data_IF_128134906026
#
_entry.id   IF_128134906026
#
_cell.length_a   1.000
_cell.length_b   1.000
_cell.length_c   1.000
_cell.angle_alpha   90.00
_cell.angle_beta   90.00
_cell.angle_gamma   90.00
#
_symmetry.space_group_name_H-M   'P 1'
#
loop_
_entity.id
_entity.type
_entity.pdbx_description
1 polymer ?
#
# COMPACT_ATOMS: atom_id res chain seq x y z
N UNK A 1 16.95 -29.39 -52.00
CA UNK A 1 18.33 -29.71 -51.17
C UNK A 1 18.31 -30.23 -49.80
N UNK A 2 18.61 -30.90 -49.33
CA UNK A 2 18.44 -30.97 -48.09
C UNK A 2 19.86 -31.11 -47.30
N UNK A 3 19.97 -30.40 -46.28
CA UNK A 3 21.26 -30.44 -45.45
C UNK A 3 20.78 -30.76 -43.77
N UNK A 4 21.37 -31.67 -43.21
CA UNK A 4 21.00 -32.53 -42.32
C UNK A 4 21.16 -31.80 -40.84
N UNK A 5 20.56 -31.16 -39.84
CA UNK A 5 20.48 -30.85 -38.81
C UNK A 5 21.60 -31.92 -37.75
N UNK A 6 22.78 -31.01 -37.05
CA UNK A 6 23.68 -31.66 -36.01
C UNK A 6 23.33 -31.86 -34.56
N UNK A 7 23.77 -33.37 -34.21
CA UNK A 7 23.50 -33.05 -32.45
C UNK A 7 24.33 -32.99 -31.83
N UNK A 8 24.30 -31.79 -30.95
CA UNK A 8 25.14 -31.53 -29.59
C UNK A 8 24.53 -32.35 -28.35
N UNK A 9 25.76 -33.46 -28.41
CA UNK A 9 26.08 -34.13 -27.25
C UNK A 9 26.28 -33.35 -25.80
N UNK A 10 25.92 -33.32 -24.76
CA UNK A 10 26.50 -32.44 -23.48
C UNK A 10 27.30 -33.98 -22.89
N UNK A 11 28.00 -32.35 -22.30
CA UNK A 11 29.37 -33.56 -21.43
C UNK A 11 28.41 -34.26 -20.33
N UNK A 12 29.27 -35.61 -19.71
CA UNK A 12 28.42 -36.49 -18.53
C UNK A 12 29.32 -35.52 -17.45
N UNK A 13 28.18 -35.42 -16.33
CA UNK A 13 28.49 -34.94 -15.06
C UNK A 13 29.44 -35.72 -14.30
N UNK A 14 30.47 -35.33 -13.74
CA UNK A 14 31.19 -36.18 -12.87
C UNK A 14 30.76 -36.00 -11.57
N UNK A 15 30.74 -37.08 -10.94
CA UNK A 15 30.27 -37.60 -9.43
C UNK A 15 31.21 -37.21 -8.42
N UNK A 16 31.46 -36.43 -7.68
CA UNK A 16 32.43 -36.14 -6.78
C UNK A 16 32.28 -37.26 -5.59
N UNK A 17 33.21 -38.01 -5.25
CA UNK A 17 33.70 -38.28 -4.13
C UNK A 17 33.63 -37.71 -2.99
N UNK A 18 32.81 -38.46 -1.74
CA UNK A 18 32.67 -37.75 -0.44
C UNK A 18 33.87 -38.78 0.18
N UNK A 19 34.30 -37.97 1.24
CA UNK A 19 35.95 -38.15 1.95
C UNK A 19 35.77 -39.38 2.75
N UNK A 20 36.41 -40.35 3.02
CA UNK A 20 36.53 -41.82 4.02
C UNK A 20 36.14 -41.43 4.98
N UNK A 21 35.89 -40.32 5.81
CA UNK A 21 35.60 -40.10 7.35
C UNK A 21 34.20 -40.44 7.62
N UNK A 22 33.17 -40.68 6.79
CA UNK A 22 31.94 -40.72 6.75
C UNK A 22 31.75 -42.41 7.23
N UNK A 23 32.42 -43.38 7.37
CA UNK A 23 32.39 -44.81 7.73
C UNK A 23 31.94 -45.56 8.66
N UNK A 24 32.30 -44.28 9.93
CA UNK A 24 31.76 -45.42 10.85
C UNK A 24 30.61 -44.72 12.03
N UNK A 25 29.06 -45.14 11.01
CA UNK A 25 28.37 -44.62 12.12
C UNK A 25 27.27 -46.22 11.78
N UNK A 26 26.95 -46.88 13.06
CA UNK A 26 26.36 -47.99 13.22
C UNK A 26 24.74 -47.38 13.28
N UNK A 27 24.22 -48.88 12.04
CA UNK A 27 22.61 -49.00 11.55
C UNK A 27 21.65 -49.01 12.84
N UNK A 28 21.05 -47.80 13.08
CA UNK A 28 20.14 -47.36 13.92
C UNK A 28 19.01 -45.93 13.89
N UNK A 29 19.84 -44.65 13.40
CA UNK A 29 19.14 -43.67 13.66
C UNK A 29 18.80 -43.28 12.44
N UNK A 30 17.15 -42.67 12.73
CA UNK A 30 16.91 -42.10 11.55
C UNK A 30 16.69 -40.44 11.57
N UNK A 31 17.40 -40.00 10.81
CA UNK A 31 17.79 -38.39 11.10
C UNK A 31 17.09 -37.89 10.14
N UNK A 32 16.27 -37.34 10.24
CA UNK A 32 15.18 -36.41 8.94
C UNK A 32 16.17 -35.51 8.53
N UNK A 33 16.16 -35.55 7.24
CA UNK A 33 17.17 -35.32 6.31
C UNK A 33 17.38 -33.35 6.53
N UNK A 34 16.57 -32.74 7.35
CA UNK A 34 16.99 -31.16 7.52
C UNK A 34 18.09 -30.93 8.42
N UNK A 35 18.59 -32.07 8.99
CA UNK A 35 19.92 -31.32 10.01
C UNK A 35 21.18 -31.91 9.36
N UNK A 36 21.42 -32.16 8.37
CA UNK A 36 22.75 -32.50 8.34
C UNK A 36 23.36 -31.19 7.18
N UNK A 37 22.90 -30.09 6.75
CA UNK A 37 23.46 -28.56 6.03
C UNK A 37 23.64 -27.77 7.04
N UNK A 38 23.54 -27.72 8.72
CA UNK A 38 23.76 -26.65 9.16
C UNK A 38 25.57 -26.66 10.07
N UNK A 39 26.06 -27.70 10.35
CA UNK A 39 26.87 -28.17 10.92
C UNK A 39 28.42 -27.42 9.85
N UNK A 40 28.49 -26.68 9.18
CA UNK A 40 29.71 -26.09 8.39
C UNK A 40 29.98 -25.08 8.63
N UNK A 41 28.40 -24.12 8.25
CA UNK A 41 28.82 -22.36 8.28
C UNK A 41 28.12 -21.85 9.43
N UNK A 42 28.69 -20.78 10.33
CA UNK A 42 27.99 -20.36 11.48
C UNK A 42 26.92 -19.25 10.51
N UNK A 43 26.06 -19.39 10.40
CA UNK A 43 24.73 -18.93 9.85
C UNK A 43 23.57 -18.71 10.73
N UNK A 44 23.55 -17.55 11.67
CA UNK A 44 22.30 -17.69 12.50
C UNK A 44 21.14 -18.33 11.94
N UNK A 45 20.65 -19.19 12.85
CA UNK A 45 18.81 -19.73 12.34
C UNK A 45 18.07 -18.56 12.31
N UNK A 46 17.88 -18.04 11.09
CA UNK A 46 17.03 -16.59 10.73
C UNK A 46 15.29 -17.65 11.40
N UNK A 47 15.60 -17.29 12.55
CA UNK A 47 14.31 -17.34 13.35
C UNK A 47 13.20 -16.35 12.48
N UNK A 48 12.48 -16.95 11.58
CA UNK A 48 11.00 -16.55 11.07
C UNK A 48 10.59 -15.70 12.21
N UNK A 49 10.64 -14.64 12.76
CA UNK A 49 10.03 -13.22 13.18
C UNK A 49 9.14 -13.31 12.69
N UNK A 50 7.64 -13.51 13.54
CA UNK A 50 6.35 -13.22 12.73
C UNK A 50 6.33 -11.64 12.73
N UNK A 51 6.09 -11.38 11.45
CA UNK A 51 5.35 -10.23 10.72
C UNK A 51 5.28 -9.07 11.94
N UNK A 52 5.89 -7.97 12.30
CA UNK A 52 5.23 -7.25 13.39
C UNK A 52 5.11 -5.95 12.55
N UNK A 53 3.50 -5.01 12.94
CA UNK A 53 3.74 -3.44 13.06
C UNK A 53 5.21 -2.81 13.18
N UNK A 54 6.11 -2.21 12.40
CA UNK A 54 7.17 -1.07 12.33
C UNK A 54 6.82 0.10 11.99
N UNK A 55 7.34 1.04 12.62
CA UNK A 55 7.48 2.15 12.02
C UNK A 55 6.09 3.08 12.79
N UNK A 56 5.51 3.71 12.45
CA UNK A 56 4.42 4.09 13.32
C UNK A 56 3.41 3.56 13.51
N UNK A 57 3.36 2.43 13.30
CA UNK A 57 1.97 1.41 13.59
C UNK A 57 2.77 0.20 14.91
N UNK A 58 4.07 0.57 14.99
CA UNK A 58 4.56 -0.19 16.09
C UNK A 58 3.63 -0.53 17.36
N UNK A 59 3.60 -1.30 17.95
CA UNK A 59 2.43 -1.81 19.41
C UNK A 59 1.23 -2.26 18.70
N UNK A 60 0.52 -1.86 17.40
CA UNK A 60 -0.48 -2.02 16.95
C UNK A 60 -0.28 -4.11 16.81
N UNK A 61 -1.74 -4.42 17.53
CA UNK A 61 -1.90 -5.43 17.74
C UNK A 61 -3.60 -6.13 17.33
N UNK A 62 -4.48 -5.45 16.88
CA UNK A 62 -5.73 -5.33 16.25
C UNK A 62 -6.23 -6.29 17.17
N UNK A 63 -6.81 -7.59 16.66
CA UNK A 63 -7.92 -8.07 17.10
C UNK A 63 -7.54 -9.07 18.53
N UNK A 64 -5.68 -9.15 18.59
CA UNK A 64 -4.95 -9.52 19.50
C UNK A 64 -5.46 -11.27 19.45
N UNK A 65 -5.38 -11.38 21.00
CA UNK A 65 -5.80 -12.84 20.80
C UNK A 65 -7.55 -13.19 21.82
N UNK A 66 -8.50 -11.71 20.37
CA UNK A 66 -9.46 -12.18 20.61
C UNK A 66 -10.33 -13.11 19.47
N UNK A 67 -11.39 -13.83 19.70
CA UNK A 67 -12.21 -14.54 18.96
C UNK A 67 -11.83 -14.62 17.44
N UNK A 68 -11.69 -15.63 17.06
CA UNK A 68 -11.72 -15.93 15.48
C UNK A 68 -12.71 -15.84 14.89
N UNK A 69 -12.89 -14.95 13.95
CA UNK A 69 -14.72 -15.19 13.07
C UNK A 69 -14.39 -15.33 11.98
N UNK A 70 -15.25 -16.22 10.96
CA UNK A 70 -15.58 -16.34 9.91
C UNK A 70 -16.39 -16.16 9.50
N UNK A 71 -16.70 -14.87 8.41
CA UNK A 71 -17.85 -14.31 8.17
C UNK A 71 -18.56 -15.33 6.94
N UNK A 72 -19.69 -15.67 6.82
CA UNK A 72 -20.36 -16.51 5.89
C UNK A 72 -21.56 -15.93 5.26
N UNK A 73 -21.43 -14.33 5.31
CA UNK A 73 -22.22 -13.92 4.31
C UNK A 73 -21.85 -12.15 4.59
N UNK A 74 -22.81 -11.34 3.47
CA UNK A 74 -21.88 -9.66 3.78
C UNK A 74 -22.63 -9.06 4.84
N UNK A 75 -23.27 -9.61 6.00
CA UNK A 75 -24.22 -9.01 6.65
C UNK A 75 -23.22 -9.56 7.99
N UNK A 76 -23.25 -10.49 7.84
CA UNK A 76 -21.83 -12.05 9.03
C UNK A 76 -20.84 -10.72 8.59
N UNK A 77 -20.20 -10.01 7.61
CA UNK A 77 -18.49 -9.33 7.62
C UNK A 77 -19.20 -7.99 8.62
N UNK A 78 -20.17 -7.25 7.91
CA UNK A 78 -20.70 -6.30 8.78
C UNK A 78 -20.61 -5.88 10.09
N UNK A 79 -21.60 -7.15 10.54
CA UNK A 79 -21.55 -7.26 11.84
C UNK A 79 -20.14 -7.49 12.37
N UNK A 80 -19.09 -8.45 11.92
CA UNK A 80 -18.10 -8.07 12.40
C UNK A 80 -17.05 -7.56 12.83
N UNK A 81 -17.32 -6.43 11.32
CA UNK A 81 -16.59 -5.35 11.69
C UNK A 81 -16.37 -4.55 12.83
N UNK A 82 -18.26 -4.60 12.56
CA UNK A 82 -18.83 -3.43 13.77
C UNK A 82 -20.26 -4.05 14.08
N UNK A 83 -20.38 -3.70 15.11
CA UNK A 83 -21.95 -4.57 16.07
C UNK A 83 -22.79 -3.30 16.14
N UNK A 84 -21.51 -2.14 16.72
CA UNK A 84 -22.95 -1.34 17.09
C UNK A 84 -22.21 0.33 17.18
N UNK A 85 -22.62 1.13 16.92
CA UNK A 85 -22.70 2.85 16.10
C UNK A 85 -23.71 3.97 16.96
N UNK A 86 -22.67 4.83 17.28
CA UNK A 86 -23.27 6.10 17.70
C UNK A 86 -24.39 6.84 16.80
N UNK A 87 -25.50 7.78 17.38
CA UNK A 87 -25.77 8.87 16.97
C UNK A 87 -25.88 9.18 15.27
N UNK A 88 -24.26 9.18 15.06
CA UNK A 88 -23.56 9.51 13.88
C UNK A 88 -23.50 8.97 13.15
N UNK A 89 -23.49 7.56 13.22
CA UNK A 89 -23.04 6.18 12.73
C UNK A 89 -21.65 6.25 12.63
N UNK A 90 -20.88 6.73 13.48
CA UNK A 90 -19.55 5.82 13.47
C UNK A 90 -19.95 4.40 14.35
N UNK A 91 -18.65 3.73 13.70
CA UNK A 91 -18.52 2.52 14.72
C UNK A 91 -18.07 3.05 16.16
N UNK A 92 -18.57 2.31 17.15
CA UNK A 92 -18.12 1.91 18.62
C UNK A 92 -18.01 0.48 19.56
N UNK A 93 -17.78 -0.20 18.19
CA UNK A 93 -17.17 -1.33 18.69
C UNK A 93 -16.58 -1.63 18.90
N UNK A 94 -15.25 -1.27 20.11
CA UNK A 94 -14.28 -1.95 20.61
C UNK A 94 -14.06 -3.39 21.30
N UNK A 95 -14.61 -4.06 20.84
CA UNK A 95 -14.57 -5.68 20.97
C UNK A 95 -13.46 -6.61 20.67
N UNK A 96 -12.19 -6.89 21.10
CA UNK A 96 -11.35 -7.63 20.45
C UNK A 96 -11.47 -8.10 18.85
N UNK A 97 -11.31 -8.71 18.18
CA UNK A 97 -11.75 -9.20 16.78
C UNK A 97 -10.60 -9.55 15.92
N UNK A 98 -10.45 -11.24 16.10
CA UNK A 98 -9.68 -11.06 14.35
C UNK A 98 -10.50 -11.75 13.57
N UNK A 99 -11.15 -11.26 12.42
CA UNK A 99 -11.66 -11.70 11.00
C UNK A 99 -11.33 -12.11 9.74
N UNK A 100 -11.05 -13.83 9.93
CA UNK A 100 -10.66 -14.39 8.70
C UNK A 100 -11.56 -14.32 7.81
N UNK A 101 -11.37 -13.87 6.27
CA UNK A 101 -11.73 -14.33 4.81
C UNK A 101 -11.36 -14.94 4.43
N UNK A 102 -11.76 -16.58 4.31
CA UNK A 102 -11.49 -17.23 3.34
C UNK A 102 -11.65 -17.02 1.60
N UNK A 103 -12.43 -16.60 1.19
CA UNK A 103 -13.27 -15.85 0.15
C UNK A 103 -13.55 -14.49 -0.01
N UNK A 104 -13.86 -14.30 -1.40
CA UNK A 104 -14.17 -12.54 -2.39
C UNK A 104 -15.42 -12.54 -1.42
N UNK A 105 -15.69 -11.61 -0.69
CA UNK A 105 -17.21 -11.25 -0.62
C UNK A 105 -17.22 -9.48 -1.63
N UNK A 106 -18.62 -10.37 -2.39
CA UNK A 106 -18.72 -9.17 -3.69
C UNK A 106 -19.81 -8.38 -2.86
N UNK A 107 -19.52 -7.23 -2.60
CA UNK A 107 -20.88 -6.51 -2.53
C UNK A 107 -21.12 -5.55 -3.79
N UNK A 108 -20.64 -5.94 -4.86
CA UNK A 108 -21.64 -5.47 -6.24
C UNK A 108 -22.76 -5.68 -6.68
N UNK A 109 -24.00 -4.78 -6.16
CA UNK A 109 -25.39 -4.29 -6.13
C UNK A 109 -26.19 -4.72 -5.31
N UNK A 110 -25.58 -5.39 -3.54
CA UNK A 110 -26.01 -5.20 -2.82
C UNK A 110 -26.18 -3.59 -2.14
N UNK A 111 -26.64 -3.11 -2.41
CA UNK A 111 -27.04 -1.63 -2.10
C UNK A 111 -28.04 -1.01 -3.16
N UNK A 112 -29.37 -1.36 -2.57
CA UNK A 112 -30.25 -0.87 -3.21
C UNK A 112 -31.26 0.10 -2.82
N UNK A 113 -31.00 1.54 -3.82
CA UNK A 113 -31.42 2.85 -3.75
C UNK A 113 -32.56 3.41 -4.98
N UNK A 114 -33.83 3.54 -4.40
CA UNK A 114 -35.05 3.75 -5.47
C UNK A 114 -35.40 2.45 -5.86
N UNK A 115 -35.24 1.23 -5.77
CA UNK A 115 -35.43 -0.14 -6.27
C UNK A 115 -34.64 -0.09 -7.49
N UNK A 116 -33.11 0.23 -7.19
CA UNK A 116 -31.72 0.01 -8.23
C UNK A 116 -30.88 -0.06 -7.45
N UNK A 117 -30.05 -1.08 -7.84
CA UNK A 117 -28.65 -1.13 -7.49
C UNK A 117 -27.55 -0.07 -8.03
N UNK A 118 -27.91 0.43 -8.71
CA UNK A 118 -27.33 1.27 -9.62
C UNK A 118 -27.60 2.80 -9.52
N UNK A 119 -27.30 3.88 -9.65
CA UNK A 119 -27.22 5.29 -9.72
C UNK A 119 -27.21 5.68 -10.89
N UNK A 120 -27.83 6.09 -11.41
CA UNK A 120 -27.64 7.48 -13.05
C UNK A 120 -27.61 9.07 -12.44
N UNK A 121 -26.94 9.78 -13.02
CA UNK A 121 -26.70 11.23 -12.82
C UNK A 121 -26.15 11.70 -13.68
N UNK A 122 -26.37 13.00 -13.98
CA UNK A 122 -25.68 14.27 -14.91
C UNK A 122 -24.13 14.28 -13.83
N UNK A 123 -23.28 13.53 -15.05
CA UNK A 123 -21.87 13.79 -14.08
C UNK A 123 -21.07 14.88 -15.30
N UNK A 124 -19.96 14.65 -15.50
CA UNK A 124 -18.73 14.69 -16.12
C UNK A 124 -18.12 14.02 -16.75
N UNK A 125 -17.31 14.07 -17.94
CA UNK A 125 -15.98 13.55 -18.21
C UNK A 125 -14.94 14.07 -17.72
N UNK A 126 -14.45 13.38 -16.56
CA UNK A 126 -12.70 13.77 -15.78
C UNK A 126 -11.68 13.95 -17.37
N UNK A 127 -11.59 13.59 -17.79
CA UNK A 127 -10.81 13.70 -19.08
C UNK A 127 -11.19 13.12 -20.15
N UNK A 128 -11.57 13.76 -21.55
CA UNK A 128 -11.77 13.39 -22.64
C UNK A 128 -10.34 12.58 -23.35
N UNK A 129 -10.55 11.49 -23.62
CA UNK A 129 -9.77 10.57 -24.05
C UNK A 129 -9.98 10.08 -25.44
N UNK A 130 -9.12 10.45 -26.93
CA UNK A 130 -9.68 10.23 -27.48
C UNK A 130 -9.82 9.22 -28.32
N UNK A 131 -9.17 7.95 -27.27
CA UNK A 131 -9.12 6.74 -27.67
C UNK A 131 -10.30 5.99 -27.01
N UNK A 132 -11.32 6.58 -26.15
CA UNK A 132 -12.11 6.13 -25.03
C UNK A 132 -11.16 5.45 -23.97
N UNK A 133 -11.66 4.83 -23.00
CA UNK A 133 -11.55 4.38 -21.68
C UNK A 133 -10.93 5.53 -20.59
N UNK A 134 -11.67 7.22 -20.76
CA UNK A 134 -11.33 7.88 -19.78
C UNK A 134 -12.43 7.48 -18.55
N UNK A 135 -11.80 8.45 -17.39
CA UNK A 135 -12.93 8.33 -15.95
C UNK A 135 -13.85 9.20 -16.66
N UNK A 136 -15.09 9.37 -15.97
CA UNK A 136 -16.03 10.14 -15.94
C UNK A 136 -16.10 10.19 -14.41
N UNK A 137 -16.98 11.34 -14.03
CA UNK A 137 -17.36 12.02 -12.82
C UNK A 137 -18.38 11.90 -12.07
N UNK A 138 -18.98 12.01 -10.77
CA UNK A 138 -20.18 12.17 -10.82
C UNK A 138 -20.33 13.34 -9.81
N UNK A 139 -21.13 14.82 -10.77
CA UNK A 139 -21.65 15.96 -10.29
C UNK A 139 -21.90 16.14 -8.63
N UNK A 140 -21.02 16.12 -7.85
CA UNK A 140 -21.01 16.50 -6.45
C UNK A 140 -19.88 16.77 -5.12
N UNK A 141 -18.18 17.39 -6.33
CA UNK A 141 -17.88 17.60 -5.64
C UNK A 141 -16.93 18.63 -6.40
N UNK A 142 -17.18 19.78 -5.02
CA UNK A 142 -16.29 20.81 -5.53
C UNK A 142 -16.17 21.45 -6.80
N UNK A 143 -17.23 21.67 -7.79
CA UNK A 143 -17.30 22.38 -9.09
C UNK A 143 -16.45 21.45 -9.84
N UNK A 144 -15.82 20.48 -9.21
CA UNK A 144 -15.24 19.27 -10.55
C UNK A 144 -15.67 19.03 -12.01
N UNK A 145 -16.46 19.68 -12.18
CA UNK A 145 -17.64 18.80 -13.52
C UNK A 145 -17.66 20.69 -14.40
N UNK A 146 -17.53 21.20 -13.36
CA UNK A 146 -17.33 22.65 -14.29
C UNK A 146 -16.81 23.08 -15.18
N UNK A 147 -17.20 23.57 -16.28
CA UNK A 147 -16.61 23.53 -17.63
C UNK A 147 -16.33 22.44 -18.45
N UNK A 148 -16.74 21.46 -17.74
CA UNK A 148 -16.52 20.04 -18.56
C UNK A 148 -17.75 19.37 -19.54
N UNK A 149 -17.81 18.69 -20.16
CA UNK A 149 -18.46 18.36 -20.83
C UNK A 149 -19.39 16.82 -20.26
N UNK A 150 -20.49 17.32 -20.17
CA UNK A 150 -21.66 16.65 -19.15
C UNK A 150 -21.92 15.72 -19.94
N UNK A 151 -21.65 14.61 -19.06
CA UNK A 151 -22.57 12.70 -19.61
C UNK A 151 -23.41 12.32 -18.29
N UNK A 152 -24.16 11.34 -19.40
CA UNK A 152 -24.93 10.57 -17.70
C UNK A 152 -23.56 9.31 -17.23
N UNK A 153 -23.53 9.34 -16.33
CA UNK A 153 -22.67 8.65 -15.56
C UNK A 153 -24.21 7.39 -14.55
N UNK A 154 -23.08 5.81 -15.01
CA UNK A 154 -24.05 4.68 -13.85
C UNK A 154 -22.58 4.65 -12.80
N UNK A 155 -23.31 4.49 -11.94
CA UNK A 155 -22.08 3.72 -11.25
C UNK A 155 -23.05 2.98 -9.79
N UNK A 156 -23.21 1.92 -9.90
CA UNK A 156 -23.02 0.66 -8.35
C UNK A 156 -22.99 1.41 -6.41
N UNK A 157 -24.56 1.46 -6.38
CA UNK A 157 -24.66 2.51 -5.28
C UNK A 157 -23.37 1.77 -3.67
N UNK A 158 -23.01 0.34 -3.97
CA UNK A 158 -22.14 -0.17 -2.85
C UNK A 158 -20.80 0.72 -2.80
N UNK A 159 -20.73 1.35 -4.37
CA UNK A 159 -19.24 1.97 -4.13
C UNK A 159 -19.33 3.16 -3.19
N UNK A 160 -20.23 3.73 -3.08
CA UNK A 160 -20.41 5.31 -2.27
C UNK A 160 -20.90 4.40 -0.89
N UNK A 161 -21.04 3.73 -0.32
CA UNK A 161 -20.99 2.86 0.90
C UNK A 161 -19.22 2.58 1.20
N UNK A 162 -19.41 2.28 2.54
CA UNK A 162 -18.40 2.10 3.27
C UNK A 162 -18.15 0.85 4.66
N UNK A 163 -17.83 0.22 4.25
CA UNK A 163 -17.73 -1.12 5.60
C UNK A 163 -16.71 -0.53 6.45
N UNK A 164 -17.49 0.23 7.57
CA UNK A 164 -17.20 0.71 8.93
C UNK A 164 -16.31 -0.53 9.73
N UNK A 165 -14.94 -0.34 10.21
CA UNK A 165 -14.48 -0.82 11.08
C UNK A 165 -14.41 -0.02 12.48
N UNK A 166 -14.38 -0.91 13.67
CA UNK A 166 -14.29 -0.91 14.47
C UNK A 166 -12.68 -0.63 15.29
N UNK A 167 -12.89 -0.51 16.71
CA UNK A 167 -11.56 -0.56 17.30
C UNK A 167 -11.12 -2.53 17.27
N UNK A 168 -9.61 -2.29 17.59
CA UNK A 168 -8.97 -3.76 18.02
C UNK A 168 -9.82 -4.80 17.40
N UNK A 169 -9.47 -4.54 15.91
CA UNK A 169 -10.10 -5.45 15.14
C UNK A 169 -8.72 -6.13 13.98
N UNK A 170 -8.33 -7.10 13.58
CA UNK A 170 -7.87 -7.80 12.78
C UNK A 170 -9.09 -8.40 11.70
N UNK A 171 -8.42 -7.67 10.43
CA UNK A 171 -9.10 -8.11 9.23
C UNK A 171 -8.04 -8.86 8.06
N UNK A 172 -7.69 -10.28 8.47
CA UNK A 172 -7.46 -10.88 7.79
C UNK A 172 -7.87 -11.80 6.48
N UNK A 173 -6.85 -11.82 5.09
CA UNK A 173 -7.29 -12.63 4.16
C UNK A 173 -6.75 -14.26 4.28
N UNK A 174 -7.18 -15.49 4.24
CA UNK A 174 -6.59 -16.52 4.36
C UNK A 174 -6.51 -17.60 3.15
N UNK A 175 -5.37 -17.47 2.67
CA UNK A 175 -4.90 -17.52 1.46
C UNK A 175 -4.66 -16.42 0.32
N UNK A 176 -4.61 -17.08 -0.88
CA UNK A 176 -4.50 -15.75 -2.05
C UNK A 176 -5.61 -15.27 -2.76
N UNK A 177 -6.46 -15.64 -2.36
CA UNK A 177 -8.22 -15.81 -2.83
C UNK A 177 -9.15 -14.68 -2.31
N UNK A 178 -9.10 -14.42 -0.98
CA UNK A 178 -9.60 -13.66 -0.08
C UNK A 178 -9.74 -11.98 -0.15
N UNK A 179 -10.46 -11.40 -0.21
CA UNK A 179 -10.55 -10.24 -0.68
C UNK A 179 -12.30 -9.66 -0.59
N UNK A 180 -12.35 -8.27 -1.07
CA UNK A 180 -13.57 -7.51 -0.77
C UNK A 180 -13.94 -6.83 -2.55
N UNK A 181 -15.03 -7.03 -3.01
CA UNK A 181 -15.27 -5.95 -4.31
C UNK A 181 -16.21 -5.14 -3.88
N UNK A 182 -16.64 -3.74 -4.59
CA UNK A 182 -17.76 -3.17 -4.75
C UNK A 182 -17.86 -2.27 -3.77
N UNK A 183 -17.12 -2.31 -2.58
CA UNK A 183 -17.15 -1.44 -1.75
C UNK A 183 -15.92 -1.73 -0.62
N UNK A 184 -15.34 0.11 -0.39
CA UNK A 184 -14.51 0.63 0.49
C UNK A 184 -14.40 -0.29 1.94
N UNK A 185 -13.49 0.26 2.37
CA UNK A 185 -13.05 0.18 4.29
C UNK A 185 -13.11 1.76 5.15
N UNK A 186 -14.20 1.71 5.92
CA UNK A 186 -13.68 3.33 6.33
C UNK A 186 -13.34 2.82 7.98
N UNK A 187 -11.69 3.20 8.26
CA UNK A 187 -11.43 2.79 9.83
C UNK A 187 -11.10 4.36 10.27
N UNK A 188 -11.86 4.98 11.06
CA UNK A 188 -12.28 6.27 11.63
C UNK A 188 -13.32 6.41 12.46
N UNK A 189 -13.41 8.23 12.99
CA UNK A 189 -14.49 8.43 13.94
C UNK A 189 -13.76 8.10 15.15
N UNK A 190 -12.56 7.75 16.03
CA UNK A 190 -11.90 6.76 17.04
C UNK A 190 -12.11 5.91 17.39
N UNK A 191 -12.10 5.16 15.75
CA UNK A 191 -11.22 3.70 15.50
C UNK A 191 -10.06 3.60 15.97
N UNK A 192 -9.02 2.98 16.89
CA UNK A 192 -8.39 2.48 17.03
C UNK A 192 -7.68 1.26 17.02
N UNK A 193 -6.19 0.67 16.83
CA UNK A 193 -5.18 -0.55 16.97
C UNK A 193 -6.19 -1.61 15.97
N UNK A 194 -6.02 -1.01 14.88
CA UNK A 194 -6.80 -1.99 13.56
C UNK A 194 -5.45 -2.58 12.68
N UNK A 195 -5.88 -3.60 12.05
CA UNK A 195 -4.72 -4.84 11.20
C UNK A 195 -5.87 -4.98 10.21
N UNK A 196 -5.44 -4.29 9.11
CA UNK A 196 -5.92 -4.78 7.62
C UNK A 196 -5.21 -5.51 6.94
N UNK A 197 -4.88 -6.67 6.56
CA UNK A 197 -3.94 -7.45 6.15
C UNK A 197 -4.71 -9.26 5.08
N UNK A 198 -3.52 -9.09 3.98
CA UNK A 198 -3.51 -10.22 3.18
C UNK A 198 -4.84 -10.30 2.48
N UNK A 199 -5.64 -9.38 1.76
CA UNK A 199 -6.75 -8.70 1.28
C UNK A 199 -6.71 -8.35 0.04
N UNK A 200 -7.10 -8.71 -1.20
CA UNK A 200 -7.54 -7.81 -2.16
C UNK A 200 -8.81 -7.07 -2.11
N UNK A 201 -8.81 -5.49 -2.17
CA UNK A 201 -9.39 -4.66 -2.29
C UNK A 201 -9.54 -4.31 -3.91
N UNK A 202 -10.95 -4.46 -4.31
CA UNK A 202 -11.01 -4.16 -5.84
C UNK A 202 -12.70 -3.97 -6.51
N UNK A 203 -12.52 -3.50 -7.76
CA UNK A 203 -13.78 -2.92 -8.34
C UNK A 203 -14.38 -2.36 -8.07
N UNK A 204 -14.19 -1.27 -7.48
CA UNK A 204 -15.17 0.03 -6.88
C UNK A 204 -14.95 1.05 -7.77
N UNK A 205 -16.26 0.97 -8.60
CA UNK A 205 -16.76 1.70 -9.52
C UNK A 205 -15.45 2.51 -10.54
N UNK A 206 -14.73 1.77 -10.89
CA UNK A 206 -13.62 2.08 -11.78
C UNK A 206 -13.47 2.81 -12.58
N UNK A 207 -14.72 2.91 -13.25
CA UNK A 207 -14.40 4.54 -13.98
C UNK A 207 -15.16 5.51 -13.71
N UNK A 208 -15.51 6.08 -12.56
CA UNK A 208 -16.40 6.84 -11.74
C UNK A 208 -15.45 7.29 -10.74
N UNK A 209 -14.35 8.89 -10.92
CA UNK A 209 -14.01 9.51 -10.19
C UNK A 209 -15.41 10.06 -9.06
N UNK A 210 -15.37 9.87 -7.51
CA UNK A 210 -16.14 10.40 -6.86
C UNK A 210 -16.73 8.82 -6.73
N UNK A 211 -16.93 7.76 -7.23
CA UNK A 211 -17.29 6.24 -7.30
C UNK A 211 -16.95 5.10 -6.07
N UNK A 212 -16.29 6.02 -5.39
CA UNK A 212 -15.58 5.36 -4.43
C UNK A 212 -14.23 5.48 -3.86
N UNK A 213 -13.87 5.25 -2.83
CA UNK A 213 -12.08 4.95 -2.39
C UNK A 213 -12.18 3.38 -1.73
N UNK A 214 -10.89 3.13 -2.05
CA UNK A 214 -10.77 1.44 -0.93
C UNK A 214 -10.62 1.62 0.22
N UNK A 215 -9.69 2.21 0.71
CA UNK A 215 -9.26 2.28 2.40
C UNK A 215 -9.18 3.92 2.49
N UNK A 216 -10.59 4.37 3.45
CA UNK A 216 -10.40 5.39 4.25
C UNK A 216 -10.12 5.81 5.51
N UNK A 217 -9.07 6.71 5.88
CA UNK A 217 -8.34 6.99 7.61
C UNK A 217 -9.64 8.04 7.63
N UNK A 218 -10.24 8.28 8.91
CA UNK A 218 -10.29 9.39 8.97
C UNK A 218 -10.88 9.88 10.37
N UNK A 219 -9.96 9.97 11.14
CA UNK A 219 -10.57 10.08 12.89
C UNK A 219 -9.42 8.72 13.60
N UNK A 220 -8.41 8.15 12.88
CA UNK A 220 -7.93 6.58 12.99
C UNK A 220 -6.73 7.05 14.01
N UNK A 221 -6.58 5.52 14.63
CA UNK A 221 -5.27 6.19 15.46
C UNK A 221 -4.86 4.59 15.55
N UNK A 222 -3.54 3.78 15.19
CA UNK A 222 -2.46 3.08 15.53
C UNK A 222 -3.41 1.94 14.47
N UNK A 223 -3.04 1.63 12.88
CA UNK A 223 -3.51 1.01 12.11
C UNK A 223 -2.39 0.75 11.03
N UNK A 224 -2.42 -0.64 10.98
CA UNK A 224 -1.48 -1.44 9.86
C UNK A 224 -2.39 -2.03 8.67
N UNK A 225 -1.55 -1.86 7.86
CA UNK A 225 -2.54 -1.85 6.47
C UNK A 225 -1.42 -2.90 5.61
N UNK A 226 -1.01 -3.99 5.32
CA UNK A 226 -0.21 -4.86 5.40
C UNK A 226 -0.50 -6.16 4.42
N UNK A 227 0.58 -6.30 3.11
CA UNK A 227 0.14 -7.09 2.18
C UNK A 227 -1.16 -6.87 1.69
N UNK A 228 -1.82 -6.75 1.69
CA UNK A 228 -2.72 -6.04 0.84
C UNK A 228 -2.43 -5.51 -0.85
N UNK A 229 -3.61 -6.39 -1.91
CA UNK A 229 -3.71 -5.56 -3.09
C UNK A 229 -5.03 -4.54 -3.30
N UNK A 230 -4.39 -3.72 -4.01
CA UNK A 230 -5.74 -2.66 -4.26
C UNK A 230 -5.50 -2.50 -6.02
N UNK A 231 -6.42 -3.09 -6.55
CA UNK A 231 -6.79 -2.69 -7.55
C UNK A 231 -8.30 -1.98 -8.25
N UNK A 232 -8.34 -1.41 -9.20
CA UNK A 232 -9.41 -1.26 -10.12
C UNK A 232 -10.52 -0.75 -9.35
N UNK A 233 -10.10 0.99 -8.76
CA UNK A 233 -10.91 1.62 -7.75
C UNK A 233 -11.01 2.71 -8.47
N UNK A 234 -12.30 3.72 -8.14
CA UNK A 234 -12.76 4.60 -9.05
C UNK A 234 -12.06 5.85 -8.37
N UNK A 235 -11.80 6.21 -7.88
CA UNK A 235 -10.38 7.29 -6.71
C UNK A 235 -9.49 6.80 -5.90
N UNK A 236 -9.39 7.04 -4.60
CA UNK A 236 -8.44 7.00 -3.91
C UNK A 236 -8.39 5.22 -3.72
N UNK A 237 -7.12 4.92 -3.80
CA UNK A 237 -6.59 3.57 -3.60
C UNK A 237 -6.78 3.26 -1.75
N UNK A 238 -5.93 4.88 -1.07
CA UNK A 238 -6.14 4.93 0.36
C UNK A 238 -6.14 6.25 0.48
N UNK A 239 -7.12 7.19 1.37
CA UNK A 239 -7.08 8.01 1.39
C UNK A 239 -7.09 8.70 2.82
N UNK A 240 -6.33 9.63 3.42
CA UNK A 240 -6.55 9.84 5.06
C UNK A 240 -7.79 11.12 4.58
N UNK A 241 -8.86 11.26 5.70
CA UNK A 241 -9.61 12.04 5.61
C UNK A 241 -9.36 13.85 6.47
N UNK A 242 -10.11 14.04 6.18
CA UNK A 242 -9.97 15.43 6.99
C UNK A 242 -9.43 15.12 8.50
N UNK A 243 -9.92 14.20 9.73
CA UNK A 243 -9.70 13.62 10.79
C UNK A 243 -8.25 13.32 11.12
N UNK A 244 -7.29 13.39 12.03
CA UNK A 244 -6.20 12.83 12.17
C UNK A 244 -6.17 11.43 11.77
N UNK A 245 -5.24 10.66 11.25
CA UNK A 245 -4.64 9.56 10.98
C UNK A 245 -3.05 9.17 11.42
N UNK A 246 -3.11 8.69 13.10
CA UNK A 246 -1.56 9.10 13.51
C UNK A 246 -1.64 7.56 13.98
N UNK A 247 -0.19 7.66 14.24
CA UNK A 247 0.57 6.19 13.97
C UNK A 247 0.02 5.12 13.03
N UNK A 248 0.02 5.21 11.74
CA UNK A 248 -0.18 3.82 10.85
C UNK A 248 0.88 3.61 9.97
N UNK A 249 0.87 2.40 9.84
CA UNK A 249 2.04 2.11 9.00
C UNK A 249 1.27 1.32 7.48
N UNK A 250 1.79 1.79 6.50
CA UNK A 250 0.71 0.94 4.78
C UNK A 250 2.54 0.54 4.29
N UNK A 251 2.47 -1.17 4.36
CA UNK A 251 3.16 -1.79 4.04
C UNK A 251 3.15 -3.33 3.50
N UNK A 252 3.84 -3.66 2.38
CA UNK A 252 4.46 -4.70 1.46
C UNK A 252 3.11 -5.05 1.08
N UNK A 253 2.12 -3.90 0.39
CA UNK A 253 1.14 -3.84 -0.20
C UNK A 253 1.63 -3.35 -1.83
N UNK A 254 0.73 -4.48 -2.69
CA UNK A 254 0.67 -3.82 -4.14
C UNK A 254 -0.32 -2.69 -4.53
N UNK A 255 -0.29 -1.88 -5.25
CA UNK A 255 -0.73 -0.98 -5.34
C UNK A 255 -0.69 -0.95 -7.61
N UNK A 256 -1.45 -2.26 -7.58
CA UNK A 256 -1.70 -2.51 -9.12
C UNK A 256 -3.08 -1.11 -9.89
N UNK A 257 -2.14 -0.68 -10.62
CA UNK A 257 -2.92 0.73 -11.22
C UNK A 257 -3.32 0.52 -12.66
N UNK A 258 -3.25 -0.78 -13.19
CA UNK A 258 -3.64 -1.37 -14.74
C UNK A 258 -5.47 -1.13 -14.44
N UNK A 259 -5.84 -0.25 -15.25
CA UNK A 259 -7.01 -0.33 -15.54
C UNK A 259 -7.75 0.21 -16.83
N UNK A 260 -9.13 -0.23 -17.36
CA UNK A 260 -9.58 0.11 -18.33
C UNK A 260 -10.07 1.44 -18.34
N UNK A 261 -10.03 1.78 -17.75
CA UNK A 261 -10.57 3.63 -17.25
C UNK A 261 -9.58 3.90 -16.85
N UNK A 262 -9.18 5.20 -17.74
CA UNK A 262 -7.71 6.04 -16.67
C UNK A 262 -7.98 7.98 -17.03
N UNK A 263 -7.75 8.37 -15.47
CA UNK A 263 -8.01 9.84 -15.81
C UNK A 263 -6.89 10.59 -16.61
N UNK A 264 -5.57 9.84 -17.08
CA UNK A 264 -4.77 9.95 -18.10
C UNK A 264 -4.33 9.49 -19.47
N UNK A 265 -5.82 8.59 -19.62
CA UNK A 265 -5.71 7.93 -21.24
C UNK A 265 -4.64 7.13 -21.61
N UNK A 266 -4.14 6.36 -20.62
CA UNK A 266 -3.09 5.63 -20.97
C UNK A 266 -3.30 4.33 -19.95
N UNK A 267 -4.17 3.91 -19.72
CA UNK A 267 -4.68 2.62 -18.85
C UNK A 267 -3.86 2.64 -17.44
N UNK A 268 -3.53 3.45 -17.10
CA UNK A 268 -2.78 3.94 -15.41
C UNK A 268 -3.80 4.60 -14.68
N UNK A 269 -4.03 3.97 -13.82
CA UNK A 269 -4.67 4.50 -12.71
C UNK A 269 -4.10 5.84 -11.88
N UNK A 270 -4.63 6.82 -11.46
CA UNK A 270 -4.49 8.33 -11.09
C UNK A 270 -4.38 8.15 -9.82
N UNK A 271 -5.06 8.07 -8.98
CA UNK A 271 -5.72 7.99 -7.95
C UNK A 271 -4.99 7.15 -6.80
N UNK A 272 -3.74 7.09 -6.06
CA UNK A 272 -3.44 5.95 -5.72
C UNK A 272 -3.24 6.17 -4.38
N UNK A 273 -2.36 7.33 -3.23
CA UNK A 273 -2.27 7.82 -1.88
C UNK A 273 -2.97 9.02 -1.89
N UNK A 274 -4.03 9.64 -1.16
CA UNK A 274 -4.16 11.02 -0.77
C UNK A 274 -3.87 11.19 0.71
N UNK A 275 -3.25 12.51 1.28
CA UNK A 275 -2.76 12.34 2.31
C UNK A 275 -3.44 13.46 2.79
N UNK A 276 -4.75 13.75 3.51
CA UNK A 276 -5.16 15.49 3.90
C UNK A 276 -5.22 15.55 5.41
N UNK A 277 -4.92 14.50 6.15
CA UNK A 277 -5.76 14.64 7.50
C UNK A 277 -4.81 15.90 8.63
N UNK A 278 -4.98 16.05 9.24
CA UNK A 278 -5.00 16.75 10.26
C UNK A 278 -3.48 16.27 11.19
N UNK A 279 -2.56 16.08 11.80
CA UNK A 279 -1.70 15.46 12.13
C UNK A 279 -1.47 13.99 12.06
N UNK A 280 -1.49 14.00 10.66
CA UNK A 280 -1.04 12.50 10.64
C UNK A 280 0.47 12.03 10.34
N UNK A 281 0.51 10.97 10.96
CA UNK A 281 1.72 10.73 11.32
C UNK A 281 2.01 9.07 10.16
N UNK A 282 2.43 9.13 9.56
CA UNK A 282 2.12 7.97 8.59
C UNK A 282 4.44 6.72 8.54
N UNK A 283 3.98 5.74 7.85
CA UNK A 283 5.09 5.21 7.48
C UNK A 283 4.64 4.29 6.25
N UNK A 284 5.16 4.63 5.07
CA UNK A 284 4.95 4.40 3.74
C UNK A 284 6.18 3.20 4.01
N UNK A 285 6.11 1.57 3.50
CA UNK A 285 7.11 0.88 3.81
C UNK A 285 7.05 -0.26 2.73
N UNK A 286 8.21 -0.82 1.98
CA UNK A 286 7.80 -2.04 0.88
C UNK A 286 6.67 -2.16 0.01
N UNK A 287 6.61 -0.50 0.04
CA UNK A 287 4.84 -1.28 -1.17
C UNK A 287 5.48 -1.57 -2.33
N UNK A 288 4.60 -1.98 -3.41
CA UNK A 288 4.48 -2.21 -4.70
C UNK A 288 3.57 -1.41 -5.49
N UNK A 289 4.40 -0.23 -6.25
CA UNK A 289 3.35 1.25 -6.87
C UNK A 289 4.04 0.67 -8.12
N UNK A 290 2.89 0.09 -9.24
CA UNK A 290 3.39 -0.17 -10.52
C UNK A 290 1.92 0.32 -11.44
N UNK A 291 2.06 0.50 -12.49
CA UNK A 291 1.33 0.85 -13.95
C UNK A 291 0.25 2.10 -13.10
N UNK A 292 0.80 3.26 -12.90
CA UNK A 292 0.37 4.65 -12.22
C UNK A 292 0.80 5.61 -12.91
N UNK A 293 -0.37 6.66 -12.88
CA UNK A 293 -0.04 7.76 -13.84
C UNK A 293 0.07 9.18 -12.22
N UNK A 294 0.04 8.95 -11.27
CA UNK A 294 0.28 9.68 -10.21
C UNK A 294 -0.34 9.87 -8.77
N UNK A 295 0.04 10.66 -7.34
CA UNK A 295 -0.47 10.43 -6.54
C UNK A 295 0.05 9.67 -5.73
N UNK A 296 1.38 9.66 -5.69
CA UNK A 296 1.82 8.01 -4.54
C UNK A 296 3.09 8.52 -4.00
N UNK A 297 2.45 9.81 -2.64
CA UNK A 297 1.23 10.05 -2.26
C UNK A 297 1.33 11.74 -3.41
N UNK A 298 -0.15 11.98 -3.21
CA UNK A 298 -0.32 13.45 -2.67
C UNK A 298 -0.41 13.98 -1.42
N UNK A 299 0.21 14.69 -0.58
CA UNK A 299 0.38 14.57 0.81
C UNK A 299 -0.01 16.63 0.47
N UNK A 300 -0.97 16.79 1.52
CA UNK A 300 -1.31 18.36 1.50
C UNK A 300 -2.26 18.90 0.40
N UNK A 301 -1.88 19.60 0.84
CA UNK A 301 -2.51 20.99 -0.62
C UNK A 301 -4.09 20.68 -0.57
N UNK A 302 -4.53 20.78 0.37
CA UNK A 302 -5.95 20.76 1.03
C UNK A 302 -6.58 20.82 2.08
N UNK A 303 -7.17 22.12 2.55
CA UNK A 303 -7.62 22.41 4.02
C UNK A 303 -6.68 22.76 5.41
N UNK A 304 -6.57 22.30 6.31
CA UNK A 304 -5.39 22.40 7.37
C UNK A 304 -4.41 21.09 7.18
N UNK A 305 -4.35 20.68 6.54
CA UNK A 305 -3.27 19.22 6.56
C UNK A 305 -2.33 19.24 6.93
N UNK A 306 -1.90 18.51 7.77
CA UNK A 306 -0.39 19.05 8.37
C UNK A 306 0.18 16.92 8.25
N UNK A 307 1.26 16.45 7.94
CA UNK A 307 1.48 15.76 7.50
C UNK A 307 3.11 15.12 8.03
N UNK A 308 3.13 13.94 8.62
CA UNK A 308 4.51 13.70 8.90
C UNK A 308 5.02 12.41 8.34
N UNK A 309 5.20 12.47 7.04
CA UNK A 309 5.51 10.55 6.80
C UNK A 309 6.93 10.57 6.19
N UNK A 310 7.57 9.00 6.60
CA UNK A 310 8.35 7.97 6.35
C UNK A 310 8.18 7.11 4.91
N UNK A 311 8.63 7.64 3.88
CA UNK A 311 8.60 6.48 2.80
C UNK A 311 9.81 6.12 2.63
N UNK A 312 9.78 4.56 2.63
CA UNK A 312 10.67 4.09 2.91
C UNK A 312 10.89 2.64 1.70
N UNK A 313 11.72 2.12 1.33
CA UNK A 313 11.59 1.49 0.54
C UNK A 313 10.84 0.92 -0.44
N UNK A 314 10.19 1.57 -0.88
CA UNK A 314 9.11 1.19 -2.20
C UNK A 314 9.80 0.86 -3.52
N UNK A 315 8.90 0.74 -4.15
CA UNK A 315 8.79 0.27 -5.35
C UNK A 315 8.06 0.66 -6.09
N UNK A 316 8.69 1.99 -6.96
CA UNK A 316 7.47 2.74 -8.02
C UNK A 316 7.48 2.30 -9.29
N UNK A 317 7.49 1.53 -10.41
CA UNK A 317 7.71 0.79 -11.75
C UNK A 317 6.18 1.43 -12.70
N UNK A 318 6.85 2.02 -13.96
CA UNK A 318 6.18 2.01 -14.89
C UNK A 318 5.37 3.16 -14.33
N UNK A 319 4.88 4.46 -14.15
CA UNK A 319 4.51 5.39 -13.50
C UNK A 319 4.56 6.71 -14.53
N UNK A 320 3.63 7.24 -15.18
CA UNK A 320 3.30 7.71 -16.62
C UNK A 320 3.19 9.48 -16.64
N UNK A 321 3.01 9.96 -15.85
CA UNK A 321 2.42 11.11 -15.83
C UNK A 321 2.71 12.09 -14.50
N UNK A 322 2.16 12.42 -13.69
CA UNK A 322 2.66 13.36 -12.32
C UNK A 322 2.93 12.66 -11.25
N UNK A 323 4.00 13.19 -10.78
CA UNK A 323 5.01 12.52 -9.64
C UNK A 323 4.44 11.48 -9.23
N UNK A 324 5.42 10.77 -8.56
CA UNK A 324 5.03 9.51 -7.55
C UNK A 324 4.85 9.82 -6.76
N UNK A 325 5.39 10.73 -5.46
CA UNK A 325 5.29 11.50 -4.33
C UNK A 325 5.52 13.21 -4.78
N UNK A 326 4.23 13.50 -4.30
CA UNK A 326 4.18 15.29 -4.24
C UNK A 326 3.85 15.60 -2.74
N UNK A 327 4.64 16.90 -2.03
CA UNK A 327 4.33 16.90 -0.77
C UNK A 327 3.92 18.94 -0.64
N UNK A 328 2.51 18.43 -0.54
CA UNK A 328 2.07 20.28 -0.80
C UNK A 328 1.67 20.66 0.62
N UNK A 329 1.31 22.14 0.55
CA UNK A 329 1.16 23.00 2.06
C UNK A 329 2.75 22.81 3.15
N UNK A 330 3.01 23.85 3.24
CA UNK A 330 3.77 23.99 4.35
C UNK A 330 4.18 23.09 5.69
N UNK A 331 3.16 22.55 5.90
CA UNK A 331 2.63 21.10 7.25
C UNK A 331 3.01 20.02 6.89
N UNK A 332 3.31 19.55 5.50
CA UNK A 332 3.58 18.72 5.19
C UNK A 332 5.07 17.96 4.82
N UNK A 333 5.74 16.72 5.86
CA UNK A 333 6.70 16.94 6.07
C UNK A 333 6.79 15.57 5.38
N UNK A 334 8.15 15.30 4.30
CA UNK A 334 8.04 13.91 3.53
C UNK A 334 9.62 13.76 3.76
N UNK A 335 9.89 12.94 4.44
CA UNK A 335 11.53 11.68 4.39
C UNK A 335 11.08 10.63 3.58
N UNK A 336 12.14 10.68 2.34
CA UNK A 336 11.81 9.90 1.27
C UNK A 336 13.47 9.32 1.19
N UNK A 337 13.30 8.53 1.60
CA UNK A 337 15.08 7.39 2.02
C UNK A 337 14.73 5.67 1.00
N UNK A 338 15.88 5.38 0.51
CA UNK A 338 16.05 3.81 0.12
C UNK A 338 14.25 3.25 -1.09
N UNK A 339 13.99 4.16 -1.31
CA UNK A 339 13.00 3.81 -2.70
C UNK A 339 13.50 3.96 -3.97
N UNK A 340 13.09 2.34 -4.63
CA UNK A 340 13.10 2.58 -6.27
C UNK A 340 12.55 3.12 -7.25
N UNK A 341 12.58 4.00 -8.33
CA UNK A 341 11.99 4.78 -9.38
C UNK A 341 12.27 3.51 -10.26
N UNK A 342 11.82 3.61 -11.14
CA UNK A 342 12.03 2.69 -12.26
C UNK A 342 10.93 2.46 -13.73
N UNK A 343 11.49 3.46 -14.32
CA UNK A 343 10.45 3.91 -15.41
C UNK A 343 9.18 4.59 -15.13
N UNK A 344 9.55 5.75 -13.95
CA UNK A 344 8.78 6.79 -13.73
C UNK A 344 9.59 7.99 -14.25
N UNK A 345 8.31 8.83 -14.39
CA UNK A 345 8.29 9.77 -15.49
C UNK A 345 9.16 11.00 -14.43
N UNK A 346 8.14 11.23 -13.46
CA UNK A 346 8.84 12.50 -12.34
C UNK A 346 8.67 11.39 -10.79
N UNK A 347 9.60 11.29 -10.17
CA UNK A 347 9.98 10.61 -9.09
C UNK A 347 9.36 11.44 -7.72
N UNK A 348 9.44 12.68 -8.04
CA UNK A 348 9.25 13.63 -6.73
C UNK A 348 8.79 14.49 -7.90
N UNK A 349 7.80 15.29 -7.65
CA UNK A 349 7.16 16.67 -8.44
C UNK A 349 7.00 17.49 -6.94
N UNK A 350 7.52 18.49 -8.09
CA UNK A 350 7.73 20.16 -6.99
C UNK A 350 6.53 21.07 -7.38
N UNK A 351 5.40 21.04 -7.00
CA UNK A 351 4.57 21.87 -6.58
C UNK A 351 4.95 23.88 -6.66
N UNK A 352 4.90 23.77 -7.47
CA UNK A 352 5.59 25.53 -7.05
C UNK A 352 4.02 26.95 -6.37
N UNK A 353 3.18 25.98 -6.78
CA UNK A 353 2.03 26.42 -6.16
C UNK A 353 1.75 26.62 -4.59
N UNK A 354 1.81 25.43 -4.10
CA UNK A 354 1.75 25.23 -3.25
C UNK A 354 2.98 24.27 -2.46
N UNK A 355 4.04 24.10 -2.39
CA UNK A 355 4.80 23.57 -2.04
C UNK A 355 5.11 23.26 -0.10
N UNK A 356 5.12 21.40 -0.01
CA UNK A 356 5.14 21.34 1.24
C UNK A 356 6.74 21.35 0.95
N UNK A 357 7.30 20.53 2.28
CA UNK A 357 8.83 19.88 2.48
C UNK A 357 9.07 18.60 2.45
N UNK A 358 10.20 18.22 1.51
CA UNK A 358 10.78 17.02 1.26
C UNK A 358 12.49 16.75 1.18
N UNK A 359 12.72 15.57 2.52
CA UNK A 359 14.10 15.37 2.05
C UNK A 359 14.60 14.03 1.34
N UNK A 360 15.35 14.18 0.39
CA UNK A 360 15.55 12.62 -0.30
C UNK A 360 16.47 12.75 -0.89
N UNK A 361 17.43 11.99 -0.63
CA UNK A 361 18.50 11.70 -1.50
C UNK A 361 19.07 10.68 -2.70
N UNK A 362 19.79 11.05 -3.62
CA UNK A 362 19.74 10.57 -4.95
C UNK A 362 21.04 9.79 -5.11
N UNK A 363 22.29 10.27 -4.63
CA UNK A 363 23.18 9.96 -4.28
C UNK A 363 24.20 9.60 -2.71
N UNK A 364 24.76 9.15 -2.43
CA UNK A 364 25.67 9.20 -1.02
C UNK A 364 26.02 10.45 -1.08
N UNK A 365 25.26 10.98 -0.18
CA UNK A 365 25.14 12.16 0.78
C UNK A 365 27.09 12.22 1.44
N UNK A 366 27.90 13.38 0.69
CA UNK A 366 29.06 14.19 0.84
C UNK A 366 28.83 14.80 1.68
N UNK A 367 29.70 15.69 2.24
CA UNK A 367 30.09 16.97 2.89
C UNK A 367 28.05 16.80 3.57
N UNK A 368 27.93 18.94 3.87
CA UNK A 368 26.85 19.16 4.65
C UNK A 368 25.02 18.44 4.28
N UNK A 369 25.31 17.71 3.39
CA UNK A 369 24.21 16.79 3.09
C UNK A 369 24.41 15.29 3.71
N UNK A 370 25.48 14.99 4.26
CA UNK A 370 25.74 13.44 4.78
C UNK A 370 25.39 14.37 6.44
N UNK A 371 25.41 15.32 6.36
CA UNK A 371 25.69 14.95 7.87
C UNK A 371 24.10 15.88 8.60
N UNK A 372 22.85 16.21 8.43
CA UNK A 372 22.03 16.56 7.80
C UNK A 372 21.63 15.30 8.24
N UNK A 373 20.77 14.32 7.63
CA UNK A 373 20.12 13.35 8.67
C UNK A 373 21.06 12.62 9.87
N UNK A 374 22.21 12.68 9.78
CA UNK A 374 22.86 12.54 11.64
C UNK A 374 22.91 13.30 12.25
N UNK A 375 22.19 14.87 12.23
CA UNK A 375 22.22 15.50 13.28
C UNK A 375 20.60 15.58 13.65
N UNK A 376 19.78 15.38 12.59
CA UNK A 376 18.65 15.40 12.72
C UNK A 376 17.81 14.22 13.54
N UNK A 377 18.19 12.94 12.45
CA UNK A 377 17.51 11.59 13.07
C UNK A 377 18.25 10.62 13.27
N UNK A 378 19.70 11.40 13.71
CA UNK A 378 20.63 10.19 14.47
C UNK A 378 21.47 8.96 13.43
N UNK A 379 21.41 8.73 12.20
CA UNK A 379 21.52 8.30 11.33
C UNK A 379 21.79 8.56 10.03
N UNK A 380 22.87 8.24 9.21
CA UNK A 380 23.15 8.34 7.67
C UNK A 380 21.19 8.20 6.96
N UNK A 381 20.99 9.14 6.30
CA UNK A 381 19.65 8.45 4.84
C UNK A 381 20.34 7.76 4.12
N UNK A 382 19.59 6.87 3.55
CA UNK A 382 19.72 6.27 2.33
C UNK A 382 19.27 6.48 0.97
N UNK A 383 20.21 6.75 0.40
CA UNK A 383 19.69 7.48 -1.51
C UNK A 383 18.72 6.18 -2.02
N UNK A 384 17.62 7.11 -2.83
CA UNK A 384 16.79 6.91 -3.52
C UNK A 384 17.43 6.09 -5.18
N UNK A 385 17.05 4.84 -5.21
CA UNK A 385 17.49 4.39 -6.75
C UNK A 385 17.00 4.79 -7.68
N UNK A 386 17.15 5.83 -9.04
CA UNK A 386 16.65 6.01 -10.36
C UNK A 386 17.27 5.18 -11.71
N UNK A 387 16.24 4.45 -12.18
CA UNK A 387 16.27 3.76 -13.23
C UNK A 387 15.29 4.07 -14.35
N UNK A 388 16.32 4.72 -15.59
CA UNK A 388 14.80 5.18 -16.63
C UNK A 388 14.06 6.24 -16.29
N UNK A 389 14.66 6.48 -15.52
CA UNK A 389 13.26 7.53 -14.88
C UNK A 389 13.75 9.29 -14.83
N UNK A 390 12.86 10.25 -14.68
CA UNK A 390 13.14 11.43 -14.55
C UNK A 390 13.88 12.12 -13.06
N UNK A 391 14.53 13.13 -13.19
CA UNK A 391 15.38 13.98 -11.81
C UNK A 391 15.51 14.83 -12.20
N UNK A 392 13.90 15.57 -12.08
CA UNK A 392 13.86 17.16 -12.44
C UNK A 392 14.05 17.66 -11.09
N UNK A 393 13.82 17.00 -9.80
CA UNK A 393 13.00 17.41 -9.06
C UNK A 393 13.96 16.63 -7.25
N UNK A 394 14.63 17.38 -6.74
CA UNK A 394 15.81 16.90 -5.64
C UNK A 394 15.58 17.60 -4.38
N UNK A 395 14.28 17.92 -3.61
CA UNK A 395 14.41 18.31 -2.33
C UNK A 395 15.01 17.77 -1.54
N UNK A 396 16.19 18.74 -0.61
CA UNK A 396 16.42 18.66 0.85
C UNK A 396 16.66 19.68 1.53
N UNK A 397 14.90 19.51 1.78
CA UNK A 397 14.53 20.57 2.80
C UNK A 397 14.57 19.66 4.24
N UNK A 398 15.84 20.46 4.78
CA UNK A 398 15.98 20.08 6.30
C UNK A 398 14.75 20.28 7.35
N UNK A 399 13.82 21.14 7.26
CA UNK A 399 12.70 21.12 7.87
C UNK A 399 11.62 20.47 7.79
N UNK A 400 11.82 19.25 6.84
CA UNK A 400 11.53 17.88 6.53
C UNK A 400 12.09 17.01 8.04
N UNK A 401 13.31 16.73 7.76
CA UNK A 401 14.14 16.29 9.17
C UNK A 401 13.70 17.09 10.27
N UNK A 402 13.59 17.94 10.42
CA UNK A 402 13.71 18.82 11.99
C UNK A 402 11.96 17.88 12.38
N UNK A 403 10.93 17.85 11.45
CA UNK A 403 9.89 17.85 11.99
C UNK A 403 10.19 16.00 12.36
N UNK A 404 10.63 15.09 11.53
CA UNK A 404 10.66 14.05 11.30
C UNK A 404 11.45 13.46 13.05
N UNK A 405 12.31 14.56 13.31
CA UNK A 405 13.45 14.47 14.22
C UNK A 405 12.53 13.96 16.24
N UNK A 406 11.02 14.22 15.93
CA UNK A 406 10.37 14.26 17.11
C UNK A 406 10.07 13.29 17.09
N UNK A 407 9.99 12.10 15.93
CA UNK A 407 9.51 10.58 15.37
C UNK A 407 10.64 9.77 15.58
N UNK A 408 11.68 9.68 15.86
CA UNK A 408 12.91 9.26 15.55
C UNK A 408 12.64 7.44 15.92
N UNK A 409 12.48 7.14 17.39
CA UNK A 409 11.67 5.73 17.44
C UNK A 409 10.80 5.30 16.38
N UNK A 410 9.83 5.60 15.65
CA UNK A 410 9.00 5.17 14.66
C UNK A 410 9.97 5.12 13.14
N UNK A 411 11.07 5.84 13.06
CA UNK A 411 11.64 5.69 11.97
C UNK A 411 12.23 4.53 11.13
N UNK A 412 11.97 3.48 10.57
CA UNK A 412 12.59 2.70 10.00
C UNK A 412 13.88 2.87 9.62
N UNK A 413 14.75 2.16 9.65
CA UNK A 413 16.20 2.04 9.11
C UNK A 413 16.20 1.87 7.97
N UNK A 414 16.41 1.84 6.65
CA UNK A 414 16.31 1.75 5.10
C UNK A 414 17.20 0.29 4.63
N UNK A 415 16.22 -0.65 3.84
CA UNK A 415 18.13 -1.29 3.17
C UNK A 415 18.42 -0.04 1.77
N UNK A 416 19.47 -0.68 1.40
CA UNK A 416 19.60 0.09 0.08
C UNK A 416 18.52 -0.21 -0.67
N UNK A 417 18.40 0.88 -1.46
CA UNK A 417 17.14 1.00 -2.51
C UNK A 417 17.10 -0.25 -3.92
N UNK A 418 18.35 -0.42 -4.11
CA UNK A 418 18.81 -1.92 -5.30
C UNK A 418 18.33 -3.40 -4.30
N UNK A 419 18.25 -3.27 -3.18
CA UNK A 419 17.63 -4.47 -1.98
C UNK A 419 16.06 -4.51 -2.26
N UNK A 420 15.12 -2.79 -1.92
CA UNK A 420 13.93 -2.91 -2.64
C UNK A 420 13.32 -3.50 -3.64
N UNK A 421 14.35 -2.94 -4.34
CA UNK A 421 14.16 -3.11 -5.92
C UNK A 421 13.91 -4.34 -6.17
N UNK A 422 15.01 -5.51 -5.45
CA UNK A 422 15.30 -7.11 -6.04
C UNK A 422 13.97 -7.47 -5.60
N UNK A 423 13.70 -7.25 -4.03
CA UNK A 423 12.47 -8.26 -3.35
C UNK A 423 11.17 -7.46 -3.68
N UNK A 424 10.81 -6.18 -2.90
CA UNK A 424 9.81 -5.67 -3.11
C UNK A 424 8.65 -6.25 -4.11
N UNK A 425 8.75 -6.16 -4.93
CA UNK A 425 7.67 -6.59 -6.11
C UNK A 425 7.22 -8.15 -6.24
N UNK A 426 8.06 -8.67 -5.34
CA UNK A 426 7.79 -10.90 -5.08
C UNK A 426 7.24 -10.76 -3.86
N UNK A 427 7.35 -9.73 -3.17
CA UNK A 427 6.87 -10.19 -1.40
C UNK A 427 5.70 -8.79 -1.41
N UNK A 428 5.42 -8.19 -2.08
CA UNK A 428 4.41 -7.16 -1.78
C UNK A 428 2.99 -7.46 -2.30
N UNK A 429 1.54 -7.49 -1.62
CA UNK A 429 0.55 -7.81 -2.28
C UNK A 429 -0.16 -9.34 -1.61
N UNK A 430 -1.47 -8.95 -1.75
CA UNK A 430 -2.19 -10.30 -1.00
C UNK A 430 -1.62 -11.82 -1.36
N UNK A 431 -1.62 -12.95 -0.51
CA UNK A 431 -1.01 -13.92 -1.04
C UNK A 431 0.86 -13.90 -0.67
N UNK A 432 1.14 -13.40 -0.55
CA UNK A 432 2.89 -13.23 -0.25
C UNK A 432 3.34 -13.04 1.06
N UNK A 433 2.45 -12.66 2.30
CA UNK A 433 2.61 -13.04 3.20
C UNK A 433 2.88 -14.42 3.95
N UNK A 434 3.81 -15.25 4.92
CA UNK A 434 3.96 -16.24 5.36
C UNK A 434 3.22 -16.31 6.20
N UNK A 435 1.60 -15.53 6.54
CA UNK A 435 1.39 -15.78 7.87
C UNK A 435 -0.14 -16.62 7.73
N UNK A 436 -0.13 -17.78 6.91
CA UNK A 436 -1.03 -18.35 6.72
C UNK A 436 -0.97 -19.24 7.16
N UNK A 437 -1.09 -18.72 8.47
CA UNK A 437 -1.76 -20.29 9.37
C UNK A 437 -2.62 -19.81 10.39
N UNK A 438 -3.97 -19.16 10.19
CA UNK A 438 -4.79 -19.03 11.13
C UNK A 438 -5.70 -20.58 11.42
N UNK A 439 -5.07 -21.35 12.64
CA UNK A 439 -5.78 -22.79 12.13
C UNK A 439 -7.03 -23.11 13.10
#
# INVERSE_FOLDING_TARGET
MHRPVKSLRLPLMHFLRLPDWVRGLAPGIKLAPCLLLCIGLGFPLCSEAAERPEGFAQGVTGGGNGPAVKPRSLDDLKKSLCASFDKRGNCTDDAPRVIALDHVFDFRGSVVENGSAQTRETGCMANACPKGGGQWAINGANGFCQAKPAVEVSYDNAGLQRLKVGSNKTLIGVGSAAGIKGMGLFIGGGAHNVIVQNLTLSDINPRVVWGGDALTLDGADGVWIDHNTFARIGRQMIVTGWGTASHVTISHNEFDGRTPYSATCDGHHYWVWLFLGHHDTLTVASNYVHDTSGRAPHAGGMGDADISAQLVNNVFSNQTYQGAIMSRTASSHLLVEGNAFEHVTHPLFNDTDQPGTAYALFEPATGPAGSACQLAIGRACVPNLQRLSGTDYRPQDVDALKNLARYREYLITPLPAETALAHVPLDSGAGKSNLVHVN
#
